data_IF_799852990869
#
_entry.id   IF_799852990869
#
_cell.length_a   1.000
_cell.length_b   1.000
_cell.length_c   1.000
_cell.angle_alpha   90.00
_cell.angle_beta   90.00
_cell.angle_gamma   90.00
#
_symmetry.space_group_name_H-M   'P 1'
#
loop_
_entity.id
_entity.type
_entity.pdbx_description
1 polymer ?
#
# COMPACT_ATOMS: atom_id res chain seq x y z
N UNK A 1 9.79 -21.27 25.17
CA UNK A 1 10.48 -20.41 24.63
C UNK A 1 10.47 -20.15 22.97
N UNK A 2 10.68 -21.08 22.43
CA UNK A 2 10.32 -21.20 20.27
C UNK A 2 8.83 -20.66 20.15
N UNK A 3 7.85 -20.79 20.96
CA UNK A 3 6.76 -20.47 20.99
C UNK A 3 6.55 -18.38 20.66
N UNK A 4 7.10 -18.18 22.31
CA UNK A 4 7.24 -16.95 22.08
C UNK A 4 7.99 -16.01 20.93
N UNK A 5 9.42 -16.90 20.77
CA UNK A 5 10.13 -16.22 19.60
C UNK A 5 9.50 -16.30 18.15
N UNK A 6 8.56 -16.92 18.03
CA UNK A 6 7.24 -17.13 16.60
C UNK A 6 6.81 -16.10 16.79
N UNK A 7 5.88 -15.66 17.85
CA UNK A 7 4.98 -14.77 17.95
C UNK A 7 5.45 -13.42 17.45
N UNK A 8 6.79 -12.77 18.31
CA UNK A 8 7.41 -11.85 17.98
C UNK A 8 8.12 -11.65 16.44
N UNK A 9 8.24 -12.90 15.77
CA UNK A 9 8.50 -12.74 14.31
C UNK A 9 7.77 -12.78 13.57
N UNK A 10 6.23 -13.39 13.56
CA UNK A 10 4.99 -12.47 13.21
C UNK A 10 4.63 -11.66 12.97
N UNK A 11 4.51 -10.97 14.16
CA UNK A 11 4.33 -9.65 14.87
C UNK A 11 5.51 -8.65 13.62
N UNK A 12 7.16 -8.64 13.88
CA UNK A 12 7.54 -8.13 12.99
C UNK A 12 7.48 -7.71 11.60
N UNK A 13 7.25 -9.33 11.14
CA UNK A 13 6.48 -10.20 9.23
C UNK A 13 5.55 -8.74 9.29
N UNK A 14 4.17 -8.98 10.13
CA UNK A 14 3.44 -7.95 9.80
C UNK A 14 3.49 -6.36 9.95
N UNK A 15 4.43 -5.76 10.57
CA UNK A 15 4.82 -4.96 11.02
C UNK A 15 5.74 -4.47 9.28
N UNK A 16 6.69 -5.17 9.07
CA UNK A 16 7.27 -4.80 7.78
C UNK A 16 6.43 -5.00 6.63
N UNK A 17 5.39 -5.95 6.19
CA UNK A 17 4.79 -5.97 5.30
C UNK A 17 3.22 -4.64 5.24
N UNK A 18 3.06 -4.13 6.11
CA UNK A 18 1.99 -3.11 6.30
C UNK A 18 2.68 -1.86 6.54
N UNK A 19 3.91 -1.62 6.38
CA UNK A 19 4.94 -0.61 6.22
C UNK A 19 5.16 -0.52 4.74
N UNK A 20 5.25 -1.55 4.00
CA UNK A 20 5.75 -2.19 2.09
C UNK A 20 4.12 -0.99 1.82
N UNK A 21 3.18 -1.55 2.21
CA UNK A 21 1.41 -1.49 2.25
C UNK A 21 1.74 0.02 2.34
N UNK A 22 1.58 0.28 3.61
CA UNK A 22 1.93 2.38 3.84
C UNK A 22 2.91 3.01 3.10
N UNK A 23 4.08 2.52 2.52
CA UNK A 23 4.84 2.90 1.62
C UNK A 23 3.97 2.94 -0.21
N UNK A 24 3.33 1.84 -0.18
CA UNK A 24 2.94 1.61 -1.76
C UNK A 24 1.58 2.67 -2.17
N UNK A 25 0.51 2.62 -0.68
CA UNK A 25 0.06 3.90 -0.50
C UNK A 25 0.75 5.16 -0.54
N UNK A 26 1.56 5.68 -0.17
CA UNK A 26 2.34 7.09 -0.06
C UNK A 26 2.21 7.23 -1.51
N UNK A 27 3.02 6.36 -2.06
CA UNK A 27 3.81 6.28 -3.79
C UNK A 27 2.44 6.79 -4.53
N UNK A 28 1.06 6.36 -4.28
CA UNK A 28 -0.10 6.31 -5.12
C UNK A 28 -0.54 7.94 -4.71
N UNK A 29 -0.55 7.93 -3.56
CA UNK A 29 -0.68 9.73 -3.49
C UNK A 29 -0.04 10.39 -3.92
N UNK A 30 0.83 10.39 -3.81
CA UNK A 30 2.09 11.20 -4.42
C UNK A 30 1.65 11.61 -5.74
N UNK A 31 1.72 10.50 -6.41
CA UNK A 31 0.90 10.42 -8.26
C UNK A 31 -0.12 11.25 -8.16
N UNK A 32 -1.31 10.59 -7.62
CA UNK A 32 -2.33 11.20 -7.89
C UNK A 32 -2.12 13.23 -7.60
N UNK A 33 -1.63 13.32 -6.51
CA UNK A 33 -0.98 14.68 -6.37
C UNK A 33 -0.72 15.44 -7.60
N UNK A 34 0.25 14.80 -8.40
CA UNK A 34 1.00 14.92 -9.53
C UNK A 34 -0.24 15.19 -10.54
N UNK A 35 -1.06 14.12 -11.12
CA UNK A 35 -2.14 14.71 -11.91
C UNK A 35 -2.52 15.43 -11.44
N UNK A 36 -3.14 15.66 -10.16
CA UNK A 36 -3.82 16.84 -9.64
C UNK A 36 -3.53 18.69 -9.80
N UNK A 37 -1.82 18.39 -9.93
CA UNK A 37 -1.64 19.49 -10.31
C UNK A 37 -1.33 19.82 -11.60
N UNK A 38 -0.95 18.58 -12.48
CA UNK A 38 -0.71 18.82 -13.89
C UNK A 38 -2.29 19.07 -14.31
N UNK A 39 -3.19 18.73 -14.13
CA UNK A 39 -4.76 18.56 -14.75
C UNK A 39 -5.86 18.99 -13.70
N UNK A 40 -5.81 20.46 -13.35
CA UNK A 40 -6.69 20.83 -12.20
C UNK A 40 -8.23 20.75 -12.75
N UNK A 41 -8.11 20.80 -14.11
CA UNK A 41 -9.40 20.83 -14.74
C UNK A 41 -10.40 19.33 -14.56
N UNK A 42 -9.21 18.48 -14.34
CA UNK A 42 -9.91 17.11 -14.27
C UNK A 42 -9.66 16.30 -13.37
N UNK A 43 -10.37 16.92 -11.79
CA UNK A 43 -10.03 16.22 -10.36
C UNK A 43 -10.38 14.54 -10.69
N UNK A 44 -11.45 14.18 -11.38
CA UNK A 44 -11.67 12.77 -11.48
C UNK A 44 -10.64 11.84 -11.79
N UNK A 45 -9.65 12.60 -12.60
CA UNK A 45 -8.84 11.86 -12.96
C UNK A 45 -7.34 11.32 -12.11
N UNK A 46 -7.35 12.16 -10.82
CA UNK A 46 -6.79 11.81 -9.25
C UNK A 46 -7.40 11.25 -8.67
N UNK A 47 -8.56 11.07 -8.94
CA UNK A 47 -9.80 10.24 -8.03
C UNK A 47 -9.70 8.93 -8.47
N UNK A 48 -9.28 8.72 -9.52
CA UNK A 48 -9.07 7.23 -10.48
C UNK A 48 -8.05 6.62 -10.00
N UNK A 49 -7.00 7.38 -10.04
CA UNK A 49 -5.51 6.83 -9.85
C UNK A 49 -5.41 6.92 -8.27
N UNK A 50 -6.08 7.22 -7.01
CA UNK A 50 -6.16 6.84 -5.57
C UNK A 50 -6.78 5.75 -5.52
N UNK A 51 -8.17 5.43 -6.71
CA UNK A 51 -9.31 4.27 -6.30
C UNK A 51 -8.23 3.22 -6.86
N UNK A 52 -8.26 3.06 -7.95
CA UNK A 52 -7.03 2.14 -8.67
C UNK A 52 -5.79 1.99 -8.09
N UNK A 53 -4.94 3.21 -7.52
CA UNK A 53 -3.75 2.78 -7.13
C UNK A 53 -3.80 1.87 -5.99
N UNK A 54 -4.87 2.60 -4.52
CA UNK A 54 -4.62 2.17 -3.38
C UNK A 54 -5.67 0.60 -3.56
N UNK A 55 -6.57 0.26 -4.21
CA UNK A 55 -6.85 -1.24 -4.54
C UNK A 55 -5.82 -1.66 -4.72
N UNK A 56 -5.45 -1.57 -5.90
CA UNK A 56 -4.07 -2.51 -6.67
C UNK A 56 -2.99 -3.02 -5.66
N UNK A 57 -2.56 -1.84 -4.73
CA UNK A 57 -1.91 -1.83 -3.47
C UNK A 57 -2.01 -2.87 -2.29
N UNK A 58 -3.81 -3.10 -2.49
CA UNK A 58 -4.27 -3.63 -1.46
C UNK A 58 -3.90 -5.09 -2.06
N UNK A 59 -4.04 -5.38 -2.77
CA UNK A 59 -4.26 -6.88 -3.59
C UNK A 59 -3.03 -7.32 -3.77
N UNK A 60 -2.22 -6.27 -4.24
CA UNK A 60 -0.16 -7.10 -4.14
C UNK A 60 0.04 -7.26 -2.71
N UNK A 61 -0.59 -6.77 -1.44
CA UNK A 61 -0.14 -6.65 -0.50
C UNK A 61 -0.54 -8.22 0.02
N UNK A 62 -2.24 -8.49 -0.29
CA UNK A 62 -2.47 -9.80 -0.20
C UNK A 62 -2.10 -10.73 -0.29
N UNK A 63 -2.19 -11.01 -2.02
CA UNK A 63 -1.23 -11.86 -2.83
C UNK A 63 -0.38 -12.34 -2.30
N UNK A 64 0.83 -11.02 -1.85
CA UNK A 64 2.21 -10.89 -1.27
C UNK A 64 1.92 -11.70 0.02
N UNK A 65 1.24 -11.89 0.73
CA UNK A 65 1.17 -12.72 2.14
C UNK A 65 0.46 -13.88 1.85
N UNK A 66 -0.76 -14.18 1.51
CA UNK A 66 -0.94 -15.28 1.03
C UNK A 66 0.14 -16.49 0.20
N UNK A 67 1.29 -15.93 -0.48
CA UNK A 67 2.64 -16.53 -0.96
C UNK A 67 3.33 -17.00 -0.11
N UNK A 68 3.50 -15.93 1.14
CA UNK A 68 4.53 -16.65 2.11
C UNK A 68 4.13 -17.62 2.94
#
# INVERSE_FOLDING_TARGET
MRTLIGIFGELAGLFIDDGLLALAIGVVVVFAALVAAIAPAVPIAAGIVLVVGCLGALVGNVTRAGKR
#
